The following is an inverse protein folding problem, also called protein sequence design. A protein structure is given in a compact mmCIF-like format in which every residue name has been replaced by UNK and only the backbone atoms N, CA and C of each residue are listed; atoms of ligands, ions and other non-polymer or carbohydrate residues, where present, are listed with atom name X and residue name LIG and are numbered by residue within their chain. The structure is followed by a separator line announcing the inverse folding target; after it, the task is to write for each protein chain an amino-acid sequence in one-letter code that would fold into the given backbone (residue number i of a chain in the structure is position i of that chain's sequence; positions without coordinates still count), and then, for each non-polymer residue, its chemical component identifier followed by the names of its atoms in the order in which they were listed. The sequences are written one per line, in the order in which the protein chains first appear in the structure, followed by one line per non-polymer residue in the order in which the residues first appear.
data_IF_198431825038
#
_entry.id   IF_198431825038
#
_cell.length_a   1.000
_cell.length_b   1.000
_cell.length_c   1.000
_cell.angle_alpha   90.00
_cell.angle_beta   90.00
_cell.angle_gamma   90.00
#
_symmetry.space_group_name_H-M   'P 1'
#
loop_
_entity.id
_entity.type
_entity.pdbx_description
1 polymer ?
#
# COMPACT_ATOMS: atom_id res chain seq x y z
N UNK A 1 13.26 -7.80 -6.20
CA UNK A 1 12.85 -8.90 -5.52
C UNK A 1 12.17 -9.67 -6.92
N UNK A 2 12.63 -10.86 -7.15
CA UNK A 2 11.80 -11.79 -7.90
C UNK A 2 11.26 -12.67 -7.17
N UNK A 3 9.32 -11.91 -7.42
CA UNK A 3 8.21 -12.35 -6.89
C UNK A 3 7.96 -13.74 -6.89
N UNK A 4 7.60 -13.93 -8.69
CA UNK A 4 7.51 -15.30 -8.86
C UNK A 4 8.30 -16.21 -8.61
N UNK A 5 9.73 -15.57 -8.66
CA UNK A 5 10.02 -17.38 -8.28
C UNK A 5 10.03 -17.55 -6.94
N UNK A 6 9.82 -16.55 -5.57
CA UNK A 6 10.21 -16.75 -4.65
C UNK A 6 8.45 -16.96 -4.01
N UNK A 7 7.61 -16.66 -4.81
CA UNK A 7 6.34 -17.48 -4.17
C UNK A 7 5.66 -18.33 -5.19
N UNK A 8 6.43 -18.68 -5.92
CA UNK A 8 5.91 -19.85 -6.86
C UNK A 8 5.27 -20.85 -6.26
N UNK A 9 4.11 -21.31 -6.43
CA UNK A 9 3.21 -22.34 -5.95
C UNK A 9 2.38 -21.74 -4.11
N UNK A 10 2.92 -21.22 -3.94
CA UNK A 10 2.08 -20.20 -2.51
C UNK A 10 1.08 -19.90 -2.53
N UNK A 11 0.10 -20.26 -2.06
CA UNK A 11 -1.44 -19.68 -1.78
C UNK A 11 -1.58 -18.43 -1.84
N UNK A 12 -2.50 -18.03 -2.45
CA UNK A 12 -3.04 -16.71 -2.32
C UNK A 12 -3.29 -15.71 -1.24
N UNK A 13 -2.97 -14.58 -0.58
CA UNK A 13 -3.54 -14.15 0.94
C UNK A 13 -4.82 -14.06 0.52
N UNK A 14 -5.57 -13.82 1.64
CA UNK A 14 -6.52 -12.81 2.50
C UNK A 14 -6.81 -11.62 1.83
N UNK A 15 -7.85 -11.57 1.29
CA UNK A 15 -8.09 -9.90 1.00
C UNK A 15 -7.98 -8.64 2.21
N UNK A 16 -7.51 -7.44 1.34
CA UNK A 16 -7.15 -6.29 2.64
C UNK A 16 -7.93 -5.26 2.66
N UNK A 17 -8.22 -5.08 3.75
CA UNK A 17 -9.36 -3.64 3.98
C UNK A 17 -9.20 -2.56 3.31
N UNK A 18 -9.95 -1.95 2.66
CA UNK A 18 -9.74 -0.63 2.28
C UNK A 18 -9.67 0.26 3.22
N UNK A 19 -8.84 1.42 3.13
CA UNK A 19 -9.51 2.39 3.93
C UNK A 19 -10.07 3.54 3.61
N UNK A 20 -10.77 3.96 4.66
CA UNK A 20 -11.46 5.18 4.45
C UNK A 20 -10.98 6.43 4.60
N UNK A 21 -11.43 7.81 4.25
CA UNK A 21 -11.30 9.12 4.26
C UNK A 21 -10.80 9.41 5.37
N UNK A 22 -9.92 10.17 5.41
CA UNK A 22 -9.68 10.36 6.74
C UNK A 22 -9.26 9.64 7.82
N UNK A 23 -8.72 8.61 7.40
CA UNK A 23 -8.24 7.40 8.50
C UNK A 23 -6.67 7.06 7.97
N UNK A 24 -6.48 7.22 6.76
CA UNK A 24 -4.93 7.37 6.88
C UNK A 24 -3.68 8.23 7.13
N UNK A 25 -2.87 8.26 8.09
CA UNK A 25 -1.99 8.98 8.84
C UNK A 25 -0.72 8.99 8.45
N UNK A 26 0.01 9.76 8.51
CA UNK A 26 1.67 9.67 8.35
C UNK A 26 2.25 9.39 9.65
N UNK A 27 2.36 8.27 10.00
CA UNK A 27 2.92 7.76 10.87
C UNK A 27 4.40 8.76 12.00
N UNK A 28 4.84 9.25 11.33
CA UNK A 28 5.91 10.31 11.89
C UNK A 28 5.28 11.61 12.52
N UNK A 29 4.48 12.06 11.55
CA UNK A 29 4.05 13.66 12.01
C UNK A 29 2.58 13.37 12.41
N UNK A 30 1.75 12.19 12.79
CA UNK A 30 0.11 11.99 12.92
C UNK A 30 -0.73 12.46 11.83
N UNK A 31 -0.15 13.88 11.06
CA UNK A 31 -1.00 14.39 9.40
C UNK A 31 -1.95 13.32 9.01
N UNK A 32 -3.24 13.91 8.68
CA UNK A 32 -4.17 13.11 7.82
C UNK A 32 -4.16 13.21 6.49
N UNK A 33 -4.01 12.14 5.71
CA UNK A 33 -3.12 12.68 4.27
C UNK A 33 -4.73 12.92 3.20
N UNK A 34 -4.69 13.53 2.25
CA UNK A 34 -5.17 13.84 1.35
C UNK A 34 -6.43 12.34 0.96
N UNK A 35 -7.65 12.71 0.69
CA UNK A 35 -8.54 12.22 0.25
C UNK A 35 -8.08 11.17 -1.41
N UNK A 36 -6.91 12.36 -2.23
CA UNK A 36 -6.42 11.90 -3.03
C UNK A 36 -4.80 10.24 -2.85
N UNK A 37 -4.61 11.14 -1.59
CA UNK A 37 -3.86 10.02 -1.30
C UNK A 37 -4.30 8.67 -1.11
N UNK A 38 -5.27 9.18 -0.33
CA UNK A 38 -6.22 7.40 0.43
C UNK A 38 -6.78 6.97 -0.95
N UNK A 39 -7.06 7.76 -2.21
CA UNK A 39 -7.47 7.19 -3.19
C UNK A 39 -6.22 5.63 -3.71
N UNK A 40 -5.31 6.51 -4.42
CA UNK A 40 -3.62 6.32 -5.07
C UNK A 40 -3.86 4.81 -3.61
N UNK A 41 -3.52 5.24 -2.09
CA UNK A 41 -3.24 4.10 -1.48
C UNK A 41 -4.33 2.43 -1.81
N UNK A 42 -5.29 3.07 -1.57
CA UNK A 42 -6.43 2.11 -2.28
C UNK A 42 -6.79 1.17 -3.67
N UNK A 43 -5.70 2.28 -4.24
CA UNK A 43 -5.92 1.08 -5.39
C UNK A 43 -4.84 -0.12 -5.81
N UNK A 44 -4.05 0.18 -4.77
CA UNK A 44 -3.05 -1.10 -4.54
C UNK A 44 -3.52 -2.10 -4.37
N UNK A 45 -4.74 -1.59 -2.89
CA UNK A 45 -5.32 -2.66 -2.01
C UNK A 45 -6.82 -3.23 -3.18
N UNK A 46 -7.48 -2.41 -4.08
CA UNK A 46 -8.23 -2.87 -5.12
C UNK A 46 -7.74 -4.14 -6.06
N UNK A 47 -6.29 -3.32 -6.00
CA UNK A 47 -5.63 -5.15 -7.19
C UNK A 47 -5.16 -5.88 -6.90
N UNK A 48 -4.99 -6.10 -5.65
CA UNK A 48 -4.27 -6.96 -4.74
C UNK A 48 -5.70 -7.84 -4.18
N UNK A 49 -6.30 -7.22 -4.12
CA UNK A 49 -7.80 -8.43 -3.95
C UNK A 49 -8.36 -8.84 -4.85
N UNK A 50 -8.02 -8.48 -6.39
CA UNK A 50 -8.56 -8.65 -7.83
C UNK A 50 -7.43 -9.62 -8.08
N UNK A 51 -6.52 -9.62 -7.81
CA UNK A 51 -5.40 -10.92 -8.26
C UNK A 51 -5.72 -12.00 -6.98
N UNK A 52 -5.56 -13.13 -8.18
CA UNK A 52 -5.31 -14.49 -7.47
C UNK A 52 -3.77 -15.21 -7.43
N UNK A 53 -3.05 -14.27 -8.06
CA UNK A 53 -1.10 -15.09 -8.36
C UNK A 53 -0.64 -13.85 -6.33
N UNK A 54 0.04 -14.92 -6.03
CA UNK A 54 0.49 -14.55 -4.69
C UNK A 54 1.81 -13.80 -4.97
N UNK A 55 2.48 -14.04 -5.76
CA UNK A 55 3.30 -13.49 -6.31
C UNK A 55 2.98 -11.67 -6.71
N UNK A 56 2.03 -11.55 -7.43
CA UNK A 56 1.29 -10.24 -7.66
C UNK A 56 0.96 -9.13 -6.50
N UNK A 57 0.64 -10.47 -5.59
CA UNK A 57 0.23 -9.43 -4.35
C UNK A 57 1.09 -9.53 -3.59
N UNK A 58 2.34 -9.72 -3.56
CA UNK A 58 3.71 -9.75 -3.10
C UNK A 58 3.97 -7.95 -3.80
N UNK A 59 4.22 -8.23 -4.57
CA UNK A 59 4.75 -6.57 -5.57
C UNK A 59 3.50 -5.84 -5.46
N UNK A 60 2.27 -5.67 -4.43
CA UNK A 60 1.22 -4.87 -4.80
C UNK A 60 1.14 -4.43 -3.43
N UNK A 61 1.55 -5.50 -2.25
CA UNK A 61 2.02 -5.06 -0.97
C UNK A 61 3.41 -4.16 -1.18
N UNK A 62 4.28 -4.36 -1.37
CA UNK A 62 5.57 -3.73 -1.85
C UNK A 62 4.87 -2.24 -2.40
N UNK A 63 4.36 -2.15 -3.69
CA UNK A 63 4.34 -1.35 -4.30
C UNK A 63 3.83 -0.31 -3.17
N UNK A 64 2.52 -0.35 -2.23
CA UNK A 64 1.27 0.58 -1.55
C UNK A 64 2.59 0.60 -0.41
N UNK A 65 3.83 -0.12 0.31
CA UNK A 65 4.58 0.21 1.26
C UNK A 65 5.30 1.30 0.91
N UNK A 66 5.81 1.36 -0.87
CA UNK A 66 6.54 1.88 -1.44
C UNK A 66 5.88 3.06 -0.90
N UNK A 67 5.09 3.49 -1.92
CA UNK A 67 4.20 4.86 -2.02
C UNK A 67 3.74 5.52 -0.46
N UNK A 68 3.30 4.83 0.65
CA UNK A 68 2.71 5.41 2.06
C UNK A 68 4.47 5.99 2.44
N UNK A 69 5.27 5.46 2.20
CA UNK A 69 7.00 5.65 2.91
C UNK A 69 7.33 6.71 2.12
N UNK A 70 7.14 7.14 1.05
CA UNK A 70 7.26 8.30 -0.08
C UNK A 70 6.15 9.55 0.64
N UNK A 71 5.03 9.29 0.61
CA UNK A 71 4.70 10.46 0.82
C UNK A 71 4.83 10.85 2.68
N UNK A 72 4.65 9.75 3.35
CA UNK A 72 5.38 10.54 4.96
C UNK A 72 6.52 10.83 4.82
N UNK A 73 7.82 10.67 4.13
CA UNK A 73 9.07 11.48 4.21
C UNK A 73 8.49 12.81 3.36
N UNK A 74 7.88 13.14 2.75
CA UNK A 74 7.77 14.85 1.86
C UNK A 74 6.91 14.93 2.66
N UNK A 75 5.70 14.51 3.56
CA UNK A 75 5.42 15.64 4.64
C UNK A 75 5.94 15.50 6.00
N UNK A 76 7.04 14.70 6.14
CA UNK A 76 8.18 15.10 7.46
C UNK A 76 8.72 16.04 6.38
N UNK A 77 9.31 16.45 5.34
CA UNK A 77 10.07 17.54 5.06
C UNK A 77 9.31 18.84 4.69
N UNK A 78 8.10 18.49 4.90
CA UNK A 78 7.06 19.79 5.14
C UNK A 78 6.77 20.26 6.75
N UNK A 79 7.06 19.72 7.85
CA UNK A 79 6.88 19.53 8.77
C UNK A 79 8.33 20.56 9.74
N UNK A 80 9.65 20.16 8.87
CA UNK A 80 10.62 20.19 9.32
C UNK A 80 11.23 21.89 9.12
#
# INVERSE_FOLDING_TARGET
MNYDRVFAGQPALPEQPMIAYGKLTCPYTGVVFSDATVDAYNRYTKDFNATRYRSTQEFLLDQRHKFITLCAMDNLKEAS
#
